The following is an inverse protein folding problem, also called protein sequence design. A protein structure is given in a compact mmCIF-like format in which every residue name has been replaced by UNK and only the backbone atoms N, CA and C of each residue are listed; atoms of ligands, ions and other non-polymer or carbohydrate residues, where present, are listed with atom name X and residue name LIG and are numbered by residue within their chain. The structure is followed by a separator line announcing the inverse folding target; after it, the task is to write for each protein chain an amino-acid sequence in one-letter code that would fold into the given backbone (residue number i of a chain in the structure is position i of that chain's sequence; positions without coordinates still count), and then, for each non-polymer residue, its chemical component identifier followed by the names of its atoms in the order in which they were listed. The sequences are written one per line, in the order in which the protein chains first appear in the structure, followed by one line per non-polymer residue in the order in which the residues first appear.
data_IF_585704807007
#
_entry.id   IF_585704807007
#
_cell.length_a   1.000
_cell.length_b   1.000
_cell.length_c   1.000
_cell.angle_alpha   90.00
_cell.angle_beta   90.00
_cell.angle_gamma   90.00
#
_symmetry.space_group_name_H-M   'P 1'
#
loop_
_entity.id
_entity.type
_entity.pdbx_description
1 polymer ?
#
# COMPACT_ATOMS: atom_id res chain seq x y z
N UNK A 1 -24.08 12.83 37.54
CA UNK A 1 -23.22 11.53 37.54
C UNK A 1 -23.29 11.02 36.06
N UNK A 2 -24.12 11.73 35.04
CA UNK A 2 -24.55 10.70 33.88
C UNK A 2 -23.63 11.39 32.89
N UNK A 3 -22.89 13.43 33.00
CA UNK A 3 -22.07 13.01 31.50
C UNK A 3 -21.04 12.45 31.72
N UNK A 4 -20.24 12.46 33.18
CA UNK A 4 -19.05 11.05 33.23
C UNK A 4 -18.93 9.83 31.60
N UNK A 5 -20.86 8.97 32.11
CA UNK A 5 -20.43 8.25 31.19
C UNK A 5 -20.91 8.05 29.93
N UNK A 6 -21.68 9.25 29.55
CA UNK A 6 -21.59 9.72 27.92
C UNK A 6 -19.96 10.01 27.65
N UNK A 7 -19.05 10.87 28.17
CA UNK A 7 -17.97 11.13 27.91
C UNK A 7 -16.72 9.78 27.51
N UNK A 8 -17.19 8.86 28.64
CA UNK A 8 -16.15 7.65 28.71
C UNK A 8 -16.68 7.20 26.72
N UNK A 9 -18.19 6.96 26.59
CA UNK A 9 -18.89 6.65 25.61
C UNK A 9 -18.20 6.89 24.25
N UNK A 10 -18.11 8.56 24.54
CA UNK A 10 -17.72 8.81 23.25
C UNK A 10 -16.23 8.81 22.84
N UNK A 11 -15.20 8.85 24.19
CA UNK A 11 -13.87 8.84 24.00
C UNK A 11 -13.73 6.93 23.41
N UNK A 12 -14.10 6.18 24.35
CA UNK A 12 -14.41 5.04 23.89
C UNK A 12 -14.35 4.46 22.23
N UNK A 13 -15.96 5.09 21.99
CA UNK A 13 -16.08 5.09 20.15
C UNK A 13 -14.76 5.55 19.59
N UNK A 14 -14.43 6.90 19.90
CA UNK A 14 -13.11 7.71 19.37
C UNK A 14 -11.77 6.83 19.24
N UNK A 15 -11.60 6.12 19.84
CA UNK A 15 -10.18 5.18 20.26
C UNK A 15 -10.26 3.70 19.57
N UNK A 16 -12.10 3.42 19.50
CA UNK A 16 -11.89 2.33 18.61
C UNK A 16 -11.90 2.70 16.99
N UNK A 17 -12.09 3.84 16.36
CA UNK A 17 -12.38 4.65 15.25
C UNK A 17 -10.27 4.53 14.73
N UNK A 18 -9.67 4.44 15.71
CA UNK A 18 -8.30 3.98 15.82
C UNK A 18 -7.58 3.08 15.56
N UNK A 19 -8.14 2.01 16.18
CA UNK A 19 -7.70 0.67 16.03
C UNK A 19 -8.52 -0.12 14.66
N UNK A 20 -7.44 -0.52 13.83
CA UNK A 20 -8.14 -1.25 12.88
C UNK A 20 -7.50 -1.21 11.65
N UNK A 21 -6.57 -0.96 11.27
CA UNK A 21 -6.10 -1.22 10.22
C UNK A 21 -4.18 -0.99 10.35
N UNK A 22 -3.02 -1.69 10.29
CA UNK A 22 -1.91 -1.48 10.57
C UNK A 22 -1.74 -0.98 9.27
N UNK A 23 -0.80 0.27 8.97
CA UNK A 23 -0.21 0.80 7.75
C UNK A 23 0.63 0.31 7.36
N UNK A 24 0.35 -0.34 6.05
CA UNK A 24 1.78 -0.91 5.37
C UNK A 24 2.48 -0.21 5.39
N UNK A 25 3.80 -0.75 5.33
CA UNK A 25 5.30 0.14 4.72
C UNK A 25 5.58 -0.47 3.34
N UNK A 26 5.09 0.01 2.42
CA UNK A 26 5.77 -0.32 1.02
C UNK A 26 6.93 0.58 0.65
N UNK A 27 7.75 0.24 -0.28
CA UNK A 27 8.41 1.00 -1.15
C UNK A 27 7.61 1.93 -2.29
N UNK A 28 8.48 3.00 -2.47
CA UNK A 28 7.87 4.09 -3.27
C UNK A 28 8.32 4.31 -4.75
N UNK A 29 7.92 4.23 -5.38
CA UNK A 29 9.20 5.08 -7.48
C UNK A 29 8.26 4.82 -8.51
N UNK A 30 8.92 5.60 -9.27
CA UNK A 30 7.86 5.25 -10.78
C UNK A 30 6.43 6.89 -10.42
N UNK A 31 6.89 7.76 -9.98
CA UNK A 31 5.50 9.00 -9.51
C UNK A 31 6.51 10.35 -9.63
N UNK A 32 6.13 11.08 -10.14
CA UNK A 32 6.11 12.31 -10.15
C UNK A 32 7.22 12.96 -9.09
N UNK A 33 7.04 12.60 -7.73
CA UNK A 33 8.03 12.59 -6.55
C UNK A 33 9.27 12.02 -6.41
N UNK A 34 8.73 10.84 -6.84
CA UNK A 34 10.15 9.47 -7.04
C UNK A 34 10.23 9.11 -8.13
N UNK A 35 10.53 9.42 -9.65
CA UNK A 35 10.41 9.05 -10.88
C UNK A 35 10.99 8.01 -11.47
N UNK A 36 12.65 7.81 -10.72
CA UNK A 36 13.48 6.23 -10.77
C UNK A 36 13.07 5.29 -9.64
N UNK A 37 13.02 3.89 -10.17
CA UNK A 37 13.08 2.84 -9.61
C UNK A 37 14.56 2.10 -9.62
N UNK A 38 15.84 2.61 -9.78
CA UNK A 38 16.86 1.98 -9.70
C UNK A 38 18.07 2.76 -9.00
N UNK A 39 18.70 1.18 -8.47
CA UNK A 39 18.41 0.00 -8.09
C UNK A 39 18.14 -0.38 -7.12
N UNK A 40 17.95 0.86 -6.09
CA UNK A 40 17.52 0.86 -4.74
C UNK A 40 16.02 0.98 -4.69
N UNK A 41 14.84 0.53 -4.24
CA UNK A 41 14.03 0.25 -4.13
C UNK A 41 12.72 1.54 -3.91
N UNK A 42 13.26 2.84 -4.20
CA UNK A 42 13.00 3.89 -3.64
C UNK A 42 12.74 4.13 -2.05
N UNK A 43 12.22 5.43 -1.76
CA UNK A 43 11.82 5.46 0.13
C UNK A 43 10.68 4.70 -0.25
N UNK A 44 10.90 4.65 1.57
CA UNK A 44 9.92 3.58 2.49
C UNK A 44 8.67 4.61 2.70
N UNK A 45 7.26 4.62 2.20
CA UNK A 45 6.17 5.29 2.59
C UNK A 45 5.31 4.23 3.99
N UNK A 46 4.29 5.07 4.64
CA UNK A 46 3.25 4.12 5.27
C UNK A 46 2.16 4.44 4.60
N UNK A 47 1.64 3.12 4.45
CA UNK A 47 0.56 3.55 3.06
C UNK A 47 -1.14 3.76 4.04
N UNK A 48 -1.91 3.74 3.22
CA UNK A 48 -3.04 3.80 4.07
C UNK A 48 -3.49 2.75 4.32
N UNK A 49 -4.91 2.26 5.83
CA UNK A 49 -5.39 1.48 6.13
C UNK A 49 -6.06 0.60 5.19
N UNK A 50 -5.75 -0.48 5.16
CA UNK A 50 -6.67 -1.12 3.74
C UNK A 50 -6.00 -1.24 2.57
N UNK A 51 -4.90 -0.43 1.84
CA UNK A 51 -4.19 -0.88 1.38
C UNK A 51 -3.17 -1.64 0.93
N UNK A 52 -2.36 -2.76 -0.40
CA UNK A 52 -1.49 -3.38 -0.25
C UNK A 52 -0.45 -3.06 -1.34
N UNK A 53 0.95 -3.36 -1.42
CA UNK A 53 1.91 -3.10 -1.86
C UNK A 53 1.77 -3.43 -3.17
N UNK A 54 2.43 -2.65 -4.09
CA UNK A 54 2.48 -3.13 -5.38
C UNK A 54 3.55 -2.57 -6.14
N UNK A 55 3.84 -3.90 -7.53
CA UNK A 55 4.96 -3.38 -8.22
C UNK A 55 4.34 -3.40 -9.62
N UNK A 56 5.55 -2.64 -10.35
CA UNK A 56 5.08 -2.42 -11.87
C UNK A 56 6.07 -2.74 -12.47
N UNK A 57 5.70 -3.97 -13.58
CA UNK A 57 7.34 -4.44 -14.03
C UNK A 57 6.99 -4.24 -15.68
N UNK A 58 8.35 -3.61 -16.55
CA UNK A 58 8.09 -3.33 -17.80
C UNK A 58 8.26 -4.68 -18.62
N UNK A 59 7.33 -4.64 -19.90
CA UNK A 59 6.86 -5.86 -20.26
C UNK A 59 8.38 -6.41 -21.38
N UNK A 60 8.88 -5.68 -21.57
CA UNK A 60 10.17 -6.39 -22.40
C UNK A 60 11.28 -7.02 -21.81
N UNK A 61 11.71 -6.22 -20.58
CA UNK A 61 12.40 -7.42 -20.04
C UNK A 61 12.06 -8.18 -18.41
N UNK A 62 10.83 -8.23 -18.28
CA UNK A 62 10.56 -8.59 -16.91
C UNK A 62 10.97 -8.26 -15.78
N UNK A 63 12.64 -7.90 -15.94
CA UNK A 63 13.18 -7.83 -14.42
C UNK A 63 13.31 -5.80 -14.33
N UNK A 64 12.82 -4.85 -15.04
CA UNK A 64 13.03 -3.96 -14.48
C UNK A 64 11.92 -3.54 -13.71
N UNK A 65 11.84 -2.56 -12.50
CA UNK A 65 10.62 -2.06 -12.12
C UNK A 65 10.51 -0.72 -12.40
N UNK A 66 9.52 -0.65 -12.75
CA UNK A 66 8.33 0.87 -13.33
C UNK A 66 7.98 1.70 -12.68
N UNK A 67 7.58 1.33 -11.65
CA UNK A 67 7.34 1.52 -10.31
C UNK A 67 7.04 0.99 -9.57
N UNK A 68 6.53 1.56 -7.98
CA UNK A 68 5.64 0.85 -6.69
C UNK A 68 5.36 1.51 -6.37
N UNK A 69 4.53 1.04 -4.86
CA UNK A 69 3.47 1.71 -4.21
C UNK A 69 2.20 1.34 -3.31
N UNK A 70 1.72 1.90 -3.21
CA UNK A 70 -0.01 1.40 -2.35
C UNK A 70 -1.17 1.44 -3.14
N UNK A 71 -1.82 0.49 -2.80
CA UNK A 71 -3.32 0.48 -3.74
C UNK A 71 -4.60 0.00 -2.27
N UNK A 72 -5.66 0.43 -2.71
CA UNK A 72 -6.39 -0.60 -1.98
C UNK A 72 -6.87 -1.57 -3.24
N UNK A 73 -7.29 -2.76 -2.02
CA UNK A 73 -7.87 -3.84 -2.78
C UNK A 73 -9.11 -3.89 -3.73
N UNK A 74 -9.45 -3.33 -4.32
CA UNK A 74 -9.90 -3.37 -5.12
C UNK A 74 -9.74 -3.80 -6.73
N UNK A 75 -8.65 -4.60 -6.54
CA UNK A 75 -8.31 -5.18 -7.90
C UNK A 75 -7.64 -6.34 -7.17
N UNK A 76 -8.34 -7.45 -7.38
CA UNK A 76 -8.32 -9.09 -6.66
C UNK A 76 -6.83 -9.47 -6.45
N UNK A 77 -6.74 -10.27 -5.74
CA UNK A 77 -5.70 -11.40 -5.74
C UNK A 77 -3.93 -10.95 -5.22
N UNK A 78 -3.31 -11.87 -4.07
CA UNK A 78 -2.06 -11.54 -4.16
C UNK A 78 -1.75 -12.68 -5.26
N UNK A 79 -0.95 -11.76 -5.85
CA UNK A 79 -0.11 -12.56 -7.55
C UNK A 79 0.06 -11.44 -8.29
N UNK A 80 0.49 -11.59 -9.77
CA UNK A 80 0.77 -10.89 -10.39
C UNK A 80 0.00 -10.86 -11.64
N UNK A 81 -0.94 -9.31 -11.79
CA UNK A 81 -1.97 -9.64 -13.31
C UNK A 81 -1.23 -8.74 -14.27
N UNK A 82 -1.78 -8.80 -15.25
CA UNK A 82 -1.54 -8.01 -16.65
C UNK A 82 -2.74 -7.13 -17.20
N UNK A 83 -2.37 -6.20 -16.78
CA UNK A 83 -3.09 -4.70 -17.09
C UNK A 83 -3.74 -4.91 -18.45
N UNK A 84 -4.64 -4.11 -19.19
CA UNK A 84 -5.36 -4.34 -20.53
C UNK A 84 -4.04 -2.76 -20.74
N UNK A 85 -3.15 -3.45 -22.26
CA UNK A 85 -2.31 -2.56 -22.73
C UNK A 85 -0.25 -2.82 -22.25
N UNK A 86 0.00 -3.35 -21.80
CA UNK A 86 1.53 -3.86 -21.26
C UNK A 86 1.73 -3.33 -19.83
N UNK A 87 2.57 -4.07 -18.98
CA UNK A 87 3.12 -4.26 -18.01
C UNK A 87 2.56 -5.34 -16.58
N UNK A 88 3.43 -5.71 -16.12
CA UNK A 88 3.10 -6.83 -15.16
C UNK A 88 3.00 -6.17 -13.89
N UNK A 89 1.57 -6.02 -13.21
CA UNK A 89 1.84 -5.55 -11.69
C UNK A 89 1.49 -6.88 -10.68
N UNK A 90 2.27 -6.67 -9.81
CA UNK A 90 2.47 -7.77 -8.76
C UNK A 90 1.62 -6.95 -7.79
N UNK A 91 0.34 -7.52 -6.74
CA UNK A 91 0.18 -7.20 -5.57
C UNK A 91 0.54 -8.17 -4.10
N UNK A 92 1.19 -7.40 -2.77
CA UNK A 92 1.34 -8.55 -2.18
C UNK A 92 0.61 -7.77 -0.93
N UNK A 93 -0.25 -8.63 -0.18
CA UNK A 93 -1.40 -7.80 0.93
C UNK A 93 -0.29 -7.87 2.17
N UNK A 94 0.51 -8.50 2.63
CA UNK A 94 0.27 -9.07 4.40
C UNK A 94 1.66 -8.87 4.73
N UNK A 95 2.83 -8.15 4.26
CA UNK A 95 4.20 -8.05 4.42
C UNK A 95 4.59 -6.36 4.28
N UNK A 96 5.12 -5.81 5.24
CA UNK A 96 5.87 -4.40 5.11
C UNK A 96 6.99 -4.81 3.96
N UNK A 97 6.87 -3.87 2.98
CA UNK A 97 8.50 -3.80 2.03
C UNK A 97 8.64 -5.14 1.09
N UNK A 98 7.06 -5.74 0.70
CA UNK A 98 7.23 -6.78 0.19
C UNK A 98 7.19 -6.76 -1.26
N UNK A 99 7.11 -5.07 -1.75
CA UNK A 99 7.17 -5.03 -3.38
C UNK A 99 8.81 -4.46 -3.72
N UNK A 100 9.56 -4.90 -3.21
CA UNK A 100 10.82 -5.07 -3.50
C UNK A 100 11.22 -5.36 -4.53
#
# INVERSE_FOLDING_TARGET
MESLKVAVVWLLFGLLFISGSDALLCFMCGTQEYPECQPNPGPVIGCPAGTRCWTLYDDILKERVKARGCSYASEKTNGCARGPGESWRCFCAEKHLCNK
#
